data_IF_007283331017
#
_entry.id   IF_007283331017
#
_cell.length_a   1.000
_cell.length_b   1.000
_cell.length_c   1.000
_cell.angle_alpha   90.00
_cell.angle_beta   90.00
_cell.angle_gamma   90.00
#
_symmetry.space_group_name_H-M   'P 1'
#
loop_
_entity.id
_entity.type
_entity.pdbx_description
1 polymer ?
#
# COMPACT_ATOMS: atom_id res chain seq x y z
N UNK A 1 -4.44 17.19 17.13
CA UNK A 1 -3.99 16.38 16.40
C UNK A 1 -5.24 16.43 14.99
N UNK A 2 -6.66 16.86 15.68
CA UNK A 2 -7.42 17.49 14.83
C UNK A 2 -7.25 18.58 13.91
N UNK A 3 -5.97 19.40 14.46
CA UNK A 3 -5.76 20.67 13.51
C UNK A 3 -5.26 20.19 12.33
N UNK A 4 -4.78 18.79 12.00
CA UNK A 4 -3.99 18.51 11.11
C UNK A 4 -4.87 18.15 9.36
N UNK A 5 -6.28 17.60 9.89
CA UNK A 5 -7.12 17.10 9.09
C UNK A 5 -8.65 18.46 8.97
N UNK A 6 -9.01 18.07 7.66
CA UNK A 6 -10.40 18.48 7.90
C UNK A 6 -11.30 18.17 8.27
N UNK A 7 -12.36 18.67 8.99
CA UNK A 7 -13.66 18.40 9.56
C UNK A 7 -14.01 16.86 8.60
N UNK A 8 -14.19 16.99 7.52
CA UNK A 8 -14.95 16.27 6.68
C UNK A 8 -13.63 15.07 6.38
N UNK A 9 -12.50 14.77 6.66
CA UNK A 9 -11.49 13.58 6.39
C UNK A 9 -11.53 13.44 7.73
N UNK A 10 -11.87 13.96 8.88
CA UNK A 10 -11.93 13.47 10.28
C UNK A 10 -13.42 12.57 10.19
N UNK A 11 -14.24 12.96 9.53
CA UNK A 11 -15.32 11.88 9.32
C UNK A 11 -15.40 10.87 8.57
N UNK A 12 -14.64 10.68 7.45
CA UNK A 12 -14.24 9.78 6.43
C UNK A 12 -13.67 8.67 7.16
N UNK A 13 -12.19 9.42 7.95
CA UNK A 13 -11.22 8.16 8.51
C UNK A 13 -12.17 7.59 9.64
N UNK A 14 -13.50 8.40 10.13
CA UNK A 14 -13.85 7.60 11.48
C UNK A 14 -14.81 6.34 11.14
N UNK A 15 -16.00 6.75 9.93
CA UNK A 15 -16.46 6.08 9.06
C UNK A 15 -15.55 4.58 8.62
N UNK A 16 -14.54 5.14 8.11
CA UNK A 16 -13.67 3.62 7.60
C UNK A 16 -13.65 2.99 8.69
N UNK A 17 -13.10 3.66 10.18
CA UNK A 17 -12.24 2.88 11.36
C UNK A 17 -13.23 1.50 11.85
N UNK A 18 -14.97 2.73 12.05
CA UNK A 18 -15.73 2.18 12.81
C UNK A 18 -16.42 0.68 11.67
N UNK A 19 -15.61 1.11 10.80
CA UNK A 19 -16.29 -0.15 9.76
C UNK A 19 -15.27 -1.71 9.57
N UNK A 20 -14.50 -1.49 10.02
CA UNK A 20 -13.57 -2.43 10.37
C UNK A 20 -12.89 -2.83 12.21
N UNK A 21 -13.12 -1.81 12.67
CA UNK A 21 -12.61 -1.76 14.09
C UNK A 21 -13.95 -0.79 15.07
N UNK A 22 -14.98 -2.01 15.11
CA UNK A 22 -16.31 -1.45 15.78
C UNK A 22 -16.10 -1.19 16.99
N UNK A 23 -15.29 -2.16 17.93
CA UNK A 23 -14.70 -1.98 18.85
C UNK A 23 -14.24 -0.44 19.49
N UNK A 24 -14.14 0.05 18.80
CA UNK A 24 -13.08 1.40 19.21
C UNK A 24 -12.00 1.38 18.84
N UNK A 25 -10.80 0.44 18.49
CA UNK A 25 -9.94 -0.14 18.51
C UNK A 25 -8.90 -1.05 17.47
N UNK A 26 -8.08 -0.86 16.99
CA UNK A 26 -7.75 -1.55 15.79
C UNK A 26 -6.52 -2.20 17.14
N UNK A 27 -6.46 -4.17 17.05
CA UNK A 27 -5.95 -5.09 17.73
C UNK A 27 -4.36 -5.53 17.03
N UNK A 28 -4.65 -5.85 15.50
CA UNK A 28 -3.73 -6.47 14.90
C UNK A 28 -3.23 -5.71 13.70
N UNK A 29 -2.14 -5.55 12.73
CA UNK A 29 -1.79 -4.72 11.45
C UNK A 29 -2.64 -5.05 10.46
N UNK A 30 -3.32 -6.25 9.72
CA UNK A 30 -3.96 -6.66 8.98
C UNK A 30 -5.13 -5.82 9.21
N UNK A 31 -5.68 -5.53 10.00
CA UNK A 31 -7.25 -4.55 10.25
C UNK A 31 -6.82 -2.71 9.47
N UNK A 32 -5.56 -2.89 9.69
CA UNK A 32 -5.19 -0.99 9.95
C UNK A 32 -4.69 -1.35 8.72
N UNK A 33 -4.00 -2.08 7.99
CA UNK A 33 -4.10 -2.28 6.34
C UNK A 33 -5.28 -1.96 5.83
N UNK A 34 -6.49 -2.85 6.50
CA UNK A 34 -7.40 -2.27 5.07
C UNK A 34 -8.28 -1.23 5.82
N UNK A 35 -7.83 -0.45 6.78
CA UNK A 35 -8.24 1.15 7.18
C UNK A 35 -7.51 1.71 6.47
N UNK A 36 -6.44 1.74 6.35
CA UNK A 36 -5.77 2.76 5.44
C UNK A 36 -5.70 2.65 3.88
N UNK A 37 -5.81 1.05 3.21
CA UNK A 37 -6.14 1.04 1.97
C UNK A 37 -7.78 1.56 1.56
N UNK A 38 -8.25 1.15 2.28
CA UNK A 38 -9.67 2.12 1.87
C UNK A 38 -10.28 3.74 2.06
N UNK A 39 -8.68 3.88 2.76
CA UNK A 39 -8.86 5.50 2.61
C UNK A 39 -7.54 5.65 1.42
N UNK A 40 -7.30 4.76 0.50
CA UNK A 40 -6.37 5.14 -0.37
C UNK A 40 -4.82 5.16 -0.47
N UNK A 41 -4.80 5.04 0.90
CA UNK A 41 -3.46 4.86 1.52
C UNK A 41 -2.75 3.31 1.08
N UNK A 42 -1.32 3.03 0.68
CA UNK A 42 -0.78 2.17 0.48
C UNK A 42 0.79 1.73 1.10
N UNK A 43 -0.01 1.42 2.48
CA UNK A 43 1.13 1.54 3.59
C UNK A 43 2.68 -0.23 3.58
N UNK A 44 3.32 -0.14 3.39
CA UNK A 44 3.90 -1.84 3.88
C UNK A 44 3.55 -2.60 4.71
N UNK A 45 3.97 -4.12 5.08
CA UNK A 45 3.98 -4.61 6.06
C UNK A 45 4.78 -3.91 7.11
N UNK A 46 6.18 -3.80 6.91
CA UNK A 46 7.18 -2.72 7.73
C UNK A 46 6.77 -1.60 7.99
N UNK A 47 5.99 -0.78 7.74
CA UNK A 47 5.46 0.72 8.13
C UNK A 47 4.44 0.05 9.16
N UNK A 48 3.43 -0.85 8.89
CA UNK A 48 2.24 -1.27 9.47
C UNK A 48 2.69 -1.96 10.53
N UNK A 49 3.73 -2.62 10.87
CA UNK A 49 4.93 -3.00 12.10
C UNK A 49 5.21 -2.01 12.95
N UNK A 50 5.80 -1.46 12.25
CA UNK A 50 6.50 0.07 12.86
C UNK A 50 5.25 0.99 13.48
N UNK A 51 4.52 1.32 12.85
CA UNK A 51 3.36 2.09 13.63
C UNK A 51 2.34 1.66 14.83
N UNK A 52 2.38 0.40 14.64
CA UNK A 52 1.93 -0.68 15.96
C UNK A 52 3.25 -0.57 16.62
N UNK A 53 4.32 -0.63 16.01
CA UNK A 53 5.30 -0.99 17.49
C UNK A 53 5.57 0.05 18.12
N UNK A 54 5.25 1.71 17.99
CA UNK A 54 5.37 3.15 18.39
C UNK A 54 3.72 3.50 19.39
N UNK A 55 2.75 2.84 18.42
CA UNK A 55 1.68 3.58 18.93
C UNK A 55 0.88 2.00 19.69
N UNK A 56 0.92 1.28 19.93
CA UNK A 56 0.37 0.28 20.68
C UNK A 56 0.82 -0.07 22.27
N UNK A 57 2.12 0.65 22.37
CA UNK A 57 2.59 0.35 23.73
C UNK A 57 1.99 0.36 24.97
N UNK A 58 1.27 1.50 24.80
CA UNK A 58 0.27 2.27 26.21
C UNK A 58 -1.01 1.29 26.51
N UNK A 59 -1.89 1.36 25.49
CA UNK A 59 -2.95 0.40 25.95
C UNK A 59 -3.26 -0.59 25.58
N UNK A 60 -1.86 -1.15 24.55
CA UNK A 60 -1.87 -2.40 23.93
C UNK A 60 -2.66 -2.81 22.47
N UNK A 61 -3.49 -1.52 22.34
CA UNK A 61 -4.43 -1.34 21.32
C UNK A 61 -4.17 -0.08 20.41
N UNK A 62 -4.49 0.12 19.50
CA UNK A 62 -4.22 1.24 18.03
C UNK A 62 -6.10 1.85 18.25
N UNK A 63 -6.22 3.43 19.00
CA UNK A 63 -7.08 3.72 19.43
C UNK A 63 -7.34 4.67 17.78
N UNK A 64 -8.44 5.64 17.87
CA UNK A 64 -9.03 6.18 17.22
C UNK A 64 -7.64 7.70 17.08
N UNK A 65 -8.04 8.33 17.98
CA UNK A 65 -6.59 9.20 17.76
C UNK A 65 -5.08 8.82 17.39
N UNK A 66 -4.82 7.51 17.79
CA UNK A 66 -3.58 6.81 17.32
C UNK A 66 -3.70 6.66 15.83
N UNK A 67 -4.90 5.95 15.25
CA UNK A 67 -4.70 5.88 13.90
C UNK A 67 -4.84 7.65 13.07
N UNK A 68 -4.89 8.42 13.95
CA UNK A 68 -4.88 9.81 13.34
C UNK A 68 -4.03 10.27 13.43
N UNK A 69 -2.63 10.01 13.94
CA UNK A 69 -1.67 10.12 14.03
C UNK A 69 -0.48 9.19 12.98
N UNK A 70 -0.83 7.86 12.60
CA UNK A 70 -0.23 6.99 12.21
C UNK A 70 -0.69 7.42 10.35
N UNK A 71 -2.46 7.98 10.11
CA UNK A 71 -2.14 8.65 8.93
C UNK A 71 -1.52 10.02 8.51
N UNK A 72 -1.12 10.51 9.63
CA UNK A 72 -1.08 12.00 9.63
C UNK A 72 0.51 11.61 9.10
N UNK A 73 1.22 10.79 10.06
CA UNK A 73 2.92 9.93 9.13
C UNK A 73 2.93 9.08 8.15
N UNK A 74 1.98 8.75 7.79
CA UNK A 74 2.05 7.95 6.90
C UNK A 74 1.97 8.78 5.17
N UNK A 75 1.33 9.76 5.07
CA UNK A 75 1.35 10.90 4.35
C UNK A 75 2.74 11.16 4.34
N UNK A 76 3.11 11.73 4.88
CA UNK A 76 4.45 12.41 5.06
C UNK A 76 5.50 11.39 4.34
N UNK A 77 5.73 10.21 4.45
CA UNK A 77 6.30 9.09 3.42
C UNK A 77 5.81 8.98 2.28
N UNK A 78 4.48 8.48 2.52
CA UNK A 78 4.26 7.66 1.17
C UNK A 78 4.53 8.28 0.01
N UNK A 79 4.62 7.30 -0.89
CA UNK A 79 5.81 8.15 -2.50
C UNK A 79 5.30 6.84 -3.00
N UNK A 80 4.63 5.84 -3.18
CA UNK A 80 4.04 4.70 -4.26
C UNK A 80 4.98 4.90 -5.46
N UNK A 81 4.37 5.88 -6.34
CA UNK A 81 4.18 5.47 -7.40
C UNK A 81 5.66 6.36 -7.95
N UNK A 82 6.40 6.86 -6.96
CA UNK A 82 7.82 6.89 -7.13
C UNK A 82 8.67 6.18 -7.09
N UNK A 83 8.68 5.64 -5.85
CA UNK A 83 9.33 4.77 -5.57
C UNK A 83 8.93 2.99 -6.31
N UNK A 84 8.02 2.66 -6.87
CA UNK A 84 8.20 2.04 -8.36
C UNK A 84 8.00 2.44 -9.00
N UNK A 85 8.76 3.51 -9.57
CA UNK A 85 9.18 3.79 -10.61
C UNK A 85 10.33 3.92 -11.01
N UNK A 86 11.37 4.31 -9.61
CA UNK A 86 13.00 4.28 -9.46
C UNK A 86 13.34 3.08 -9.38
N UNK A 87 12.44 2.16 -8.59
CA UNK A 87 13.08 0.59 -8.67
C UNK A 87 12.70 0.20 -9.73
N UNK A 88 11.60 0.12 -10.55
CA UNK A 88 11.80 -0.08 -12.28
C UNK A 88 13.33 0.03 -12.92
N UNK A 89 13.55 1.71 -12.89
CA UNK A 89 14.48 2.68 -14.07
C UNK A 89 15.91 2.23 -13.17
N UNK A 90 15.84 1.48 -11.85
CA UNK A 90 17.28 0.74 -11.56
C UNK A 90 17.48 -0.23 -12.36
N UNK A 91 16.51 -1.44 -13.17
CA UNK A 91 16.26 -2.53 -13.88
C UNK A 91 16.46 -2.42 -14.91
N UNK A 92 15.86 -1.31 -15.33
CA UNK A 92 15.74 -0.55 -16.78
C UNK A 92 16.61 0.12 -17.49
N UNK A 93 17.74 -0.43 -17.16
CA UNK A 93 19.44 0.30 -17.99
C UNK A 93 19.28 0.74 -19.26
N UNK A 94 18.65 0.51 -20.08
CA UNK A 94 18.12 1.09 -21.79
C UNK A 94 17.13 1.77 -21.91
N UNK A 95 15.80 2.54 -20.66
CA UNK A 95 15.25 3.16 -20.39
C UNK A 95 14.41 2.60 -21.71
N UNK A 96 13.67 1.27 -21.59
CA UNK A 96 13.03 1.18 -22.68
C UNK A 96 11.68 1.09 -22.53
N UNK A 97 10.96 1.65 -21.57
CA UNK A 97 10.10 1.64 -20.43
C UNK A 97 8.94 0.61 -20.16
N UNK A 98 9.91 -0.61 -20.45
CA UNK A 98 9.39 -1.95 -19.90
C UNK A 98 10.39 -3.13 -19.50
N UNK A 99 9.99 -3.75 -18.67
CA UNK A 99 11.13 -4.81 -18.27
C UNK A 99 10.27 -6.63 -18.85
N UNK A 100 11.16 -7.34 -18.61
CA UNK A 100 10.42 -8.79 -18.85
C UNK A 100 9.33 -9.77 -17.45
N UNK A 101 8.39 -9.74 -17.97
CA UNK A 101 7.85 -10.30 -16.82
C UNK A 101 8.39 -11.59 -16.08
N UNK A 102 9.61 -12.48 -16.15
CA UNK A 102 10.47 -13.10 -15.45
C UNK A 102 11.27 -12.35 -14.31
N UNK A 103 11.97 -11.19 -14.82
CA UNK A 103 12.39 -9.74 -14.20
C UNK A 103 11.75 -9.37 -13.25
N UNK A 104 10.41 -8.98 -13.74
CA UNK A 104 9.70 -8.95 -12.30
C UNK A 104 9.02 -10.01 -11.37
N UNK A 105 8.83 -10.85 -12.02
CA UNK A 105 8.81 -11.99 -10.84
C UNK A 105 9.89 -12.17 -10.03
N UNK A 106 11.53 -12.34 -10.64
CA UNK A 106 12.40 -12.18 -9.67
C UNK A 106 12.51 -10.95 -8.51
N UNK A 107 12.37 -9.84 -9.20
CA UNK A 107 11.97 -8.39 -8.15
C UNK A 107 11.35 -8.70 -7.46
N UNK A 108 9.97 -9.16 -7.74
CA UNK A 108 8.92 -9.35 -6.56
C UNK A 108 8.84 -10.68 -5.43
N UNK A 109 9.45 -11.49 -5.87
CA UNK A 109 9.72 -13.01 -4.89
C UNK A 109 11.19 -12.39 -4.53
N UNK A 110 12.40 -11.68 -4.41
CA UNK A 110 13.49 -11.52 -4.23
C UNK A 110 13.64 -10.17 -3.18
N UNK A 111 12.86 -9.20 -3.56
CA UNK A 111 13.45 -7.87 -2.47
C UNK A 111 12.06 -7.48 -1.55
N UNK A 112 12.70 -6.85 -0.91
CA UNK A 112 11.43 -6.02 0.20
C UNK A 112 10.65 -6.85 0.68
N UNK A 113 9.54 -7.04 0.48
CA UNK A 113 8.32 -7.67 1.45
C UNK A 113 7.90 -8.26 0.03
N UNK A 114 8.54 -9.66 0.01
CA UNK A 114 8.71 -10.46 -0.99
C UNK A 114 6.89 -11.17 -1.12
N UNK A 115 6.69 -11.24 -2.39
CA UNK A 115 5.44 -11.63 -2.97
C UNK A 115 5.86 -13.42 -2.99
N UNK A 116 4.26 -14.13 -2.93
CA UNK A 116 4.68 -15.40 -3.41
C UNK A 116 4.72 -15.64 -4.64
N UNK A 117 4.58 -17.09 -5.39
CA UNK A 117 4.87 -17.14 -7.13
C UNK A 117 3.49 -17.01 -7.41
N UNK A 118 2.46 -17.53 -7.08
CA UNK A 118 1.30 -16.87 -7.30
C UNK A 118 0.80 -15.65 -6.92
N UNK A 119 0.99 -15.16 -6.22
CA UNK A 119 0.71 -13.14 -6.30
C UNK A 119 0.70 -12.97 -7.42
N UNK A 120 2.12 -13.04 -7.73
CA UNK A 120 3.35 -12.69 -9.06
C UNK A 120 1.80 -12.90 -10.33
N UNK A 121 1.70 -14.24 -9.68
CA UNK A 121 0.85 -14.62 -11.23
C UNK A 121 -0.39 -14.25 -11.23
N UNK A 122 -0.72 -13.86 -9.68
CA UNK A 122 -1.97 -12.55 -10.17
C UNK A 122 -2.07 -11.69 -11.24
N UNK A 123 -0.89 -10.98 -10.47
CA UNK A 123 -0.29 -9.50 -10.67
C UNK A 123 -0.23 -9.42 -12.35
N UNK A 124 0.70 -10.58 -12.80
CA UNK A 124 0.85 -10.73 -14.45
C UNK A 124 -0.34 -10.85 -15.31
N UNK A 125 -1.29 -11.31 -14.97
CA UNK A 125 -2.74 -11.49 -15.02
C UNK A 125 -3.42 -10.60 -15.43
N UNK A 126 -3.58 -9.68 -14.11
CA UNK A 126 -4.26 -8.71 -13.71
C UNK A 126 -3.99 -7.06 -14.91
N UNK A 127 -2.87 -7.56 -14.98
CA UNK A 127 -1.49 -6.24 -15.94
C UNK A 127 -1.61 -7.28 -17.57
N UNK A 128 -2.42 -8.10 -17.65
CA UNK A 128 -3.15 -8.51 -19.47
C UNK A 128 -1.63 -8.78 -19.76
N UNK A 129 -0.58 -9.03 -19.47
CA UNK A 129 0.35 -9.41 -19.75
C UNK A 129 0.47 -10.53 -21.05
N UNK A 130 0.94 -10.07 -22.35
CA UNK A 130 0.65 -10.92 -23.32
C UNK A 130 2.23 -11.92 -23.76
N UNK A 131 2.19 -12.60 -24.31
CA UNK A 131 2.87 -13.86 -25.30
C UNK A 131 4.01 -12.75 -25.25
N UNK A 132 4.26 -11.62 -25.46
CA UNK A 132 5.84 -11.21 -25.42
C UNK A 132 6.21 -10.88 -24.11
N UNK A 133 5.74 -10.91 -23.28
CA UNK A 133 6.25 -11.31 -21.88
C UNK A 133 6.65 -9.68 -21.26
N UNK A 134 6.20 -8.80 -21.76
CA UNK A 134 6.30 -7.36 -21.64
C UNK A 134 5.73 -6.57 -20.40
N UNK A 135 6.47 -5.99 -19.27
CA UNK A 135 5.54 -5.35 -18.94
C UNK A 135 5.69 -3.89 -18.79
N UNK A 136 4.89 -3.30 -19.07
CA UNK A 136 5.03 -1.41 -19.06
C UNK A 136 5.01 -0.98 -17.36
N UNK A 137 5.74 -0.09 -17.09
CA UNK A 137 5.83 0.90 -15.75
C UNK A 137 4.55 1.52 -15.72
N UNK A 138 3.92 2.21 -16.65
CA UNK A 138 2.80 2.73 -16.11
C UNK A 138 1.66 2.19 -16.04
N UNK A 139 1.68 0.79 -16.52
CA UNK A 139 0.41 -0.13 -16.10
C UNK A 139 0.64 -0.68 -15.08
N UNK A 140 1.74 -1.08 -14.55
CA UNK A 140 2.23 -1.37 -13.27
C UNK A 140 1.80 -0.36 -12.03
N UNK A 141 2.35 0.68 -12.39
CA UNK A 141 1.87 2.38 -11.43
C UNK A 141 0.69 2.04 -11.56
N UNK A 142 -0.20 2.22 -12.55
CA UNK A 142 -1.63 2.35 -12.36
C UNK A 142 -2.59 1.47 -11.83
N UNK A 143 -2.07 0.39 -12.34
CA UNK A 143 -2.94 -0.87 -11.87
C UNK A 143 -2.24 -1.03 -10.17
N UNK A 144 -1.40 -0.95 -9.55
CA UNK A 144 -0.66 -0.62 -7.84
C UNK A 144 -1.89 0.61 -7.20
N UNK A 145 -1.93 1.55 -7.63
CA UNK A 145 -2.08 2.84 -7.16
C UNK A 145 -3.34 3.59 -7.71
N UNK A 146 -4.17 2.48 -8.20
CA UNK A 146 -5.64 3.24 -8.83
C UNK A 146 -6.55 2.84 -7.61
N UNK A 147 -6.93 3.53 -6.81
CA UNK A 147 -8.30 3.08 -5.53
C UNK A 147 -9.15 2.18 -6.18
N UNK A 148 -9.05 1.24 -5.14
CA UNK A 148 -9.65 0.02 -4.79
C UNK A 148 -10.92 0.08 -5.53
N UNK A 149 -11.91 1.16 -5.21
CA UNK A 149 -13.28 1.17 -5.80
C UNK A 149 -13.16 1.42 -7.19
N UNK A 150 -12.00 1.53 -7.94
CA UNK A 150 -12.35 1.48 -9.15
C UNK A 150 -12.11 0.16 -10.02
N UNK A 151 -11.83 -1.01 -9.56
CA UNK A 151 -11.60 -2.22 -9.72
C UNK A 151 -12.68 -2.87 -10.02
N UNK A 152 -13.28 -3.07 -10.98
CA UNK A 152 -14.21 -3.82 -11.65
C UNK A 152 -14.20 -5.05 -12.52
#
# INVERSE_FOLDING_TARGET
MSKNFKEEEIDDFRQCFQLFAPQGFVDTPDKLCFIMRSLSMAPTIAELKRYFAKYKKDAGVVEFDDFLKIVWEHRATENAPNEISAAFQHYDTQRLGYIDSKQLRYILTNTGEKLTDRDVDLILRELNVGSDGRVFYDNLVQMLTQPLAGRR
#
